data_IF_078514677016
#
_entry.id   IF_078514677016
#
_cell.length_a   1.000
_cell.length_b   1.000
_cell.length_c   1.000
_cell.angle_alpha   90.00
_cell.angle_beta   90.00
_cell.angle_gamma   90.00
#
_symmetry.space_group_name_H-M   'P 1'
#
loop_
_entity.id
_entity.type
_entity.pdbx_description
1 polymer ?
#
# COMPACT_ATOMS: atom_id res chain seq x y z
N UNK A 1 -18.07 -2.21 -0.26
CA UNK A 1 -16.55 -2.11 -0.65
C UNK A 1 -17.13 -1.27 -1.89
N UNK A 2 -16.06 -0.12 -2.16
CA UNK A 2 -16.69 0.99 -3.19
C UNK A 2 -16.41 0.49 -4.29
N UNK A 3 -16.79 1.11 -5.27
CA UNK A 3 -16.42 0.62 -6.49
C UNK A 3 -15.13 0.52 -6.98
N UNK A 4 -13.87 1.31 -6.50
CA UNK A 4 -12.53 1.44 -6.99
C UNK A 4 -12.04 -0.17 -6.56
N UNK A 5 -12.45 0.08 -5.06
CA UNK A 5 -11.84 -0.99 -4.27
C UNK A 5 -12.42 -2.34 -5.08
N UNK A 6 -13.49 -2.57 -5.59
CA UNK A 6 -14.52 -3.85 -6.24
C UNK A 6 -13.47 -4.33 -7.40
N UNK A 7 -13.40 -2.92 -8.49
CA UNK A 7 -12.20 -2.85 -9.76
C UNK A 7 -11.04 -4.10 -9.36
N UNK A 8 -10.37 -3.18 -8.62
CA UNK A 8 -9.00 -3.63 -8.04
C UNK A 8 -9.01 -5.02 -7.82
N UNK A 9 -9.64 -5.24 -7.23
CA UNK A 9 -9.82 -6.71 -6.27
C UNK A 9 -9.85 -7.64 -7.41
N UNK A 10 -11.08 -7.51 -8.18
CA UNK A 10 -11.53 -8.28 -9.06
C UNK A 10 -10.03 -8.69 -10.42
N UNK A 11 -9.55 -7.26 -11.05
CA UNK A 11 -8.37 -7.18 -11.48
C UNK A 11 -7.04 -8.38 -11.05
N UNK A 12 -7.11 -8.26 -9.74
CA UNK A 12 -5.89 -8.55 -8.87
C UNK A 12 -6.09 -10.18 -8.47
N UNK A 13 -7.71 -10.25 -8.91
CA UNK A 13 -8.34 -12.15 -8.32
C UNK A 13 -7.79 -12.63 -10.00
N UNK A 14 -7.90 -12.01 -10.81
CA UNK A 14 -8.04 -12.35 -12.32
C UNK A 14 -6.20 -12.97 -12.46
N UNK A 15 -5.48 -12.51 -11.79
CA UNK A 15 -3.90 -12.85 -12.09
C UNK A 15 -3.66 -13.73 -11.08
N UNK A 16 -4.36 -14.25 -10.16
CA UNK A 16 -3.95 -15.18 -9.52
C UNK A 16 -4.96 -16.97 -9.50
N UNK A 17 -4.41 -18.03 -9.38
CA UNK A 17 -4.70 -19.63 -9.46
C UNK A 17 -4.74 -20.02 -7.91
N UNK A 18 -5.69 -20.85 -7.62
CA UNK A 18 -6.24 -21.66 -6.63
C UNK A 18 -4.61 -22.13 -6.61
N UNK A 19 -3.76 -22.93 -7.12
CA UNK A 19 -2.64 -23.23 -7.14
C UNK A 19 -1.29 -21.96 -6.25
N UNK A 20 -1.74 -21.01 -6.80
CA UNK A 20 -0.71 -19.93 -6.16
C UNK A 20 -1.11 -19.80 -4.76
N UNK A 21 -2.22 -19.93 -4.93
CA UNK A 21 -2.79 -20.18 -2.79
C UNK A 21 -2.45 -21.11 -2.57
N UNK A 22 -2.31 -22.22 -2.41
CA UNK A 22 -1.89 -23.50 -2.02
C UNK A 22 -0.54 -23.14 -1.66
N UNK A 23 0.70 -22.51 -2.84
CA UNK A 23 2.06 -22.55 -2.59
C UNK A 23 2.50 -21.49 -1.86
N UNK A 24 1.61 -20.27 -2.18
CA UNK A 24 2.68 -19.22 -1.53
C UNK A 24 1.46 -18.81 0.14
N UNK A 25 0.75 -19.41 0.33
CA UNK A 25 -0.34 -19.15 1.59
C UNK A 25 0.67 -19.85 2.44
N UNK A 26 0.95 -19.48 3.74
CA UNK A 26 1.80 -20.51 4.58
C UNK A 26 1.65 -21.86 5.05
N UNK A 27 2.59 -22.44 4.89
CA UNK A 27 2.27 -24.42 5.21
C UNK A 27 1.83 -24.75 6.60
N UNK A 28 1.96 -23.51 7.31
CA UNK A 28 2.19 -23.62 9.03
C UNK A 28 1.02 -24.72 9.08
N UNK A 29 0.54 -26.29 9.93
CA UNK A 29 -0.09 -27.03 10.02
C UNK A 29 -1.23 -26.02 11.20
N UNK A 30 -0.90 -25.25 11.54
CA UNK A 30 -2.11 -24.66 12.22
C UNK A 30 -3.22 -22.91 11.76
N UNK A 31 -2.31 -23.46 10.31
CA UNK A 31 -3.23 -22.43 9.24
C UNK A 31 -4.06 -22.54 7.92
N UNK A 32 -4.62 -24.33 8.09
CA UNK A 32 -5.16 -24.80 7.11
C UNK A 32 -6.68 -23.55 6.44
N UNK A 33 -7.10 -23.39 7.78
CA UNK A 33 -8.27 -21.89 7.49
C UNK A 33 -7.72 -21.02 6.57
N UNK A 34 -6.68 -20.47 6.33
CA UNK A 34 -6.25 -18.93 5.39
C UNK A 34 -6.58 -20.01 4.10
N UNK A 35 -5.60 -21.03 3.60
CA UNK A 35 -5.66 -21.70 2.14
C UNK A 35 -7.11 -21.37 1.67
N UNK A 36 -7.87 -21.89 2.77
CA UNK A 36 -9.71 -22.50 2.35
C UNK A 36 -10.25 -21.31 1.99
N UNK A 37 -10.08 -19.75 2.86
CA UNK A 37 -10.23 -18.77 2.77
C UNK A 37 -10.04 -17.94 1.44
N UNK A 38 -8.79 -17.93 1.45
CA UNK A 38 -8.38 -17.20 0.22
C UNK A 38 -8.74 -18.11 -0.86
N UNK A 39 -9.00 -19.27 -0.98
CA UNK A 39 -9.20 -19.93 -2.23
C UNK A 39 -11.01 -20.07 -2.18
N UNK A 40 -11.73 -19.51 -1.12
CA UNK A 40 -12.75 -19.05 -0.88
C UNK A 40 -12.90 -18.18 -1.86
N UNK A 41 -12.35 -16.51 -1.41
CA UNK A 41 -12.35 -15.55 -1.84
C UNK A 41 -11.93 -15.57 -3.55
N UNK A 42 -11.03 -16.35 -3.77
CA UNK A 42 -10.59 -16.10 -5.01
C UNK A 42 -11.82 -16.91 -5.49
N UNK A 43 -12.10 -17.93 -5.70
CA UNK A 43 -13.33 -18.56 -6.13
C UNK A 43 -14.57 -17.87 -6.46
N UNK A 44 -15.28 -17.46 -5.20
CA UNK A 44 -16.25 -16.88 -5.02
C UNK A 44 -16.22 -15.39 -5.44
N UNK A 45 -15.67 -14.57 -5.55
CA UNK A 45 -15.06 -13.57 -5.16
C UNK A 45 -15.78 -12.84 -3.90
N UNK A 46 -16.24 -13.24 -3.34
CA UNK A 46 -16.59 -12.59 -2.02
C UNK A 46 -15.96 -12.86 -0.82
N UNK A 47 -15.77 -11.59 -0.21
CA UNK A 47 -14.56 -11.27 0.85
C UNK A 47 -15.65 -12.04 2.51
N UNK A 48 -14.92 -12.61 3.24
CA UNK A 48 -16.11 -12.92 4.80
C UNK A 48 -16.15 -12.21 5.91
N UNK A 49 -17.19 -11.60 6.32
CA UNK A 49 -17.41 -10.29 7.35
C UNK A 49 -16.10 -10.23 8.32
N UNK A 50 -15.77 -11.77 9.01
CA UNK A 50 -15.12 -12.24 10.26
C UNK A 50 -13.96 -12.31 9.84
N UNK A 51 -13.25 -12.05 8.44
CA UNK A 51 -11.84 -12.49 8.29
C UNK A 51 -11.11 -11.63 8.55
N UNK A 52 -9.77 -12.16 9.66
CA UNK A 52 -8.80 -11.62 9.85
C UNK A 52 -7.97 -11.61 8.91
N UNK A 53 -7.38 -10.20 8.23
CA UNK A 53 -6.49 -10.71 7.05
C UNK A 53 -5.04 -10.38 8.08
N UNK A 54 -4.81 -9.57 8.61
CA UNK A 54 -3.38 -9.36 9.51
C UNK A 54 -2.35 -10.30 9.31
N UNK A 55 -3.44 -11.81 9.91
CA UNK A 55 -1.92 -13.18 9.87
C UNK A 55 -1.25 -13.35 8.81
N UNK A 56 -2.06 -13.10 7.42
CA UNK A 56 -1.87 -13.69 5.96
C UNK A 56 -0.87 -12.50 5.47
N UNK A 57 -1.28 -11.38 5.96
CA UNK A 57 -0.39 -9.84 5.44
C UNK A 57 0.95 -10.11 5.67
N UNK A 58 1.01 -10.04 7.43
CA UNK A 58 2.29 -10.51 7.91
C UNK A 58 3.32 -11.19 6.94
N UNK A 59 2.83 -12.10 6.57
CA UNK A 59 3.47 -13.50 5.80
C UNK A 59 3.62 -12.95 4.47
N UNK A 60 3.13 -12.64 3.67
CA UNK A 60 3.67 -12.11 2.08
C UNK A 60 4.22 -10.81 2.34
N UNK A 61 4.39 -9.41 3.72
CA UNK A 61 4.56 -8.21 3.28
C UNK A 61 6.20 -8.27 4.20
N UNK A 62 6.94 -9.54 4.39
CA UNK A 62 8.27 -9.80 4.83
C UNK A 62 9.16 -10.27 4.11
N UNK A 63 8.40 -11.40 2.50
CA UNK A 63 8.97 -11.42 1.48
C UNK A 63 9.64 -10.72 0.60
N UNK A 64 10.78 -11.33 0.48
CA UNK A 64 11.42 -10.61 -0.84
C UNK A 64 11.60 -11.28 -1.98
N UNK A 65 10.78 -11.05 -2.70
CA UNK A 65 10.24 -11.96 -3.93
C UNK A 65 11.87 -12.32 -5.00
N UNK A 66 12.57 -11.15 -5.38
CA UNK A 66 13.75 -11.36 -6.04
C UNK A 66 14.81 -11.82 -5.15
N UNK A 67 14.74 -12.42 -3.87
CA UNK A 67 15.75 -12.81 -3.19
C UNK A 67 15.24 -14.49 -2.82
N UNK A 68 14.09 -14.96 -2.79
CA UNK A 68 13.47 -16.10 -2.31
C UNK A 68 13.03 -17.19 -3.50
N UNK A 69 12.96 -16.51 -4.97
CA UNK A 69 12.26 -17.00 -5.85
C UNK A 69 12.76 -17.26 -7.52
N UNK A 70 12.91 -17.99 -7.81
CA UNK A 70 12.66 -17.81 -9.71
C UNK A 70 12.54 -17.17 -10.44
N UNK A 71 12.57 -16.65 -11.54
CA UNK A 71 12.23 -15.11 -12.00
C UNK A 71 10.50 -15.42 -12.53
N UNK A 72 10.05 -16.71 -12.62
CA UNK A 72 8.62 -16.73 -13.18
C UNK A 72 7.83 -17.18 -11.74
N UNK A 73 8.55 -17.82 -10.76
CA UNK A 73 7.77 -17.99 -9.37
C UNK A 73 7.80 -16.52 -9.05
N UNK A 74 8.14 -15.49 -8.81
CA UNK A 74 8.77 -14.58 -8.51
C UNK A 74 7.20 -13.93 -9.26
N UNK A 75 7.63 -13.53 -10.31
CA UNK A 75 5.98 -13.06 -11.08
C UNK A 75 4.59 -13.13 -10.95
N UNK A 76 4.62 -14.52 -10.36
CA UNK A 76 3.34 -15.42 -9.83
C UNK A 76 3.18 -14.86 -8.06
N UNK A 77 4.21 -14.99 -7.63
CA UNK A 77 4.06 -14.61 -6.08
C UNK A 77 3.71 -12.86 -5.97
N UNK A 78 4.21 -12.20 -6.53
CA UNK A 78 4.06 -10.85 -6.73
C UNK A 78 2.73 -10.52 -7.10
N UNK A 79 2.01 -11.11 -7.73
CA UNK A 79 0.56 -11.16 -8.56
C UNK A 79 -0.23 -11.53 -7.17
N UNK A 80 0.00 -12.93 -6.93
CA UNK A 80 -0.23 -13.06 -5.33
C UNK A 80 -0.51 -12.10 -4.45
N UNK A 81 0.65 -11.51 -3.90
CA UNK A 81 0.82 -10.53 -3.08
C UNK A 81 0.12 -9.29 -3.09
N UNK A 82 -0.37 -8.83 -4.34
CA UNK A 82 -1.15 -8.30 -4.85
C UNK A 82 -2.56 -7.96 -4.48
N UNK A 83 -2.90 -9.54 -4.85
CA UNK A 83 -4.11 -10.06 -4.24
C UNK A 83 -4.60 -9.56 -3.06
N UNK A 84 -3.96 -10.85 -2.41
CA UNK A 84 -3.85 -10.60 -0.95
C UNK A 84 -4.34 -8.99 -0.24
N UNK A 85 -3.19 -8.07 -1.13
CA UNK A 85 -3.43 -7.11 -0.15
C UNK A 85 -4.50 -6.02 -0.95
N UNK A 86 -4.92 -6.27 -1.72
CA UNK A 86 -6.75 -5.86 -2.80
C UNK A 86 -7.43 -6.74 -1.92
N UNK A 87 -7.66 -7.26 -1.65
CA UNK A 87 -8.55 -8.50 0.25
C UNK A 87 -8.31 -7.35 1.19
N UNK A 88 -7.14 -6.54 1.75
CA UNK A 88 -7.24 -6.09 2.47
C UNK A 88 -7.86 -4.73 2.52
N UNK A 89 -7.32 -3.92 1.53
CA UNK A 89 -8.06 -2.86 0.95
C UNK A 89 -9.45 -2.79 0.68
N UNK A 90 -10.04 -4.23 0.18
CA UNK A 90 -11.67 -4.13 0.24
C UNK A 90 -12.37 -4.65 1.71
N UNK A 91 -11.59 -5.08 2.61
CA UNK A 91 -12.13 -5.02 3.51
C UNK A 91 -12.22 -3.62 4.30
N UNK A 92 -11.55 -3.15 4.13
CA UNK A 92 -10.87 -1.75 4.87
C UNK A 92 -12.19 -0.34 4.19
N UNK A 93 -12.07 -0.41 3.16
CA UNK A 93 -13.19 0.06 2.07
C UNK A 93 -14.44 -0.18 1.95
N UNK A 94 -14.86 -1.95 2.64
CA UNK A 94 -15.90 -2.61 2.93
C UNK A 94 -16.88 -1.41 4.16
N UNK A 95 -18.11 -2.70 4.47
CA UNK A 95 -18.92 -2.40 5.33
C UNK A 95 -18.25 -2.88 6.73
N UNK A 96 -17.17 -3.86 6.92
CA UNK A 96 -16.35 -4.05 7.50
C UNK A 96 -15.98 -3.10 8.32
N UNK A 97 -16.42 -2.99 9.42
CA UNK A 97 -15.64 -1.69 10.47
C UNK A 97 -13.95 -2.70 10.98
N UNK A 98 -13.20 -3.35 10.35
CA UNK A 98 -12.37 -3.96 11.24
C UNK A 98 -11.33 -3.21 11.06
N UNK A 99 -11.31 -1.82 11.32
CA UNK A 99 -10.22 -0.83 11.08
C UNK A 99 -8.90 -0.87 11.94
N UNK A 100 -9.06 -1.95 13.43
CA UNK A 100 -8.37 -2.18 14.01
C UNK A 100 -6.81 -2.36 14.03
N UNK A 101 -6.49 -2.72 12.90
CA UNK A 101 -4.77 -3.53 12.56
C UNK A 101 -4.23 -3.30 11.09
N UNK A 102 -3.86 -2.13 11.13
CA UNK A 102 -3.91 -1.80 9.71
C UNK A 102 -2.55 -0.92 9.45
N UNK A 103 -1.11 -1.91 9.39
CA UNK A 103 0.21 -0.91 8.92
C UNK A 103 0.12 -0.03 7.72
N UNK A 104 -0.85 0.97 7.50
CA UNK A 104 -0.97 1.10 5.96
C UNK A 104 -0.05 1.43 5.04
N UNK A 105 1.21 1.71 5.76
CA UNK A 105 2.68 2.02 4.94
C UNK A 105 2.88 0.49 4.22
N UNK A 106 2.78 -0.87 5.03
CA UNK A 106 2.44 -1.98 4.39
C UNK A 106 1.84 -2.15 3.03
N UNK A 107 0.65 -1.87 3.01
CA UNK A 107 -0.04 -2.15 2.18
C UNK A 107 0.37 -1.75 0.82
N UNK A 108 0.40 0.19 1.07
CA UNK A 108 0.65 1.06 0.11
C UNK A 108 1.80 0.75 -0.40
N UNK A 109 3.05 0.43 -0.08
CA UNK A 109 4.29 -0.04 -0.11
C UNK A 109 4.87 -1.04 -1.03
N UNK A 110 3.96 -2.62 -0.46
CA UNK A 110 4.33 -3.74 -1.23
C UNK A 110 3.48 -3.34 -2.82
N UNK A 111 2.04 -2.94 -2.43
CA UNK A 111 1.25 -2.45 -4.01
C UNK A 111 2.04 -1.79 -5.14
N UNK A 112 3.02 -0.91 -4.66
CA UNK A 112 3.48 0.45 -5.39
C UNK A 112 4.63 -0.91 -5.96
N UNK A 113 5.81 -1.48 -4.93
CA UNK A 113 6.52 -2.01 -5.01
C UNK A 113 6.35 -3.58 -6.46
N UNK A 114 5.44 -3.89 -6.29
CA UNK A 114 4.63 -5.22 -6.74
C UNK A 114 4.34 -4.92 -8.37
N UNK A 115 3.74 -3.30 -8.25
CA UNK A 115 3.01 -3.29 -9.78
C UNK A 115 4.38 -2.45 -10.56
N UNK A 116 5.44 -1.51 -9.91
CA UNK A 116 6.57 -1.02 -10.15
C UNK A 116 7.69 -2.90 -11.03
N UNK A 117 7.66 -3.55 -10.28
CA UNK A 117 8.30 -4.94 -10.69
C UNK A 117 7.28 -5.80 -11.89
N UNK A 118 6.45 -5.58 -12.05
CA UNK A 118 5.46 -6.00 -13.10
C UNK A 118 5.43 -5.36 -13.94
N UNK A 119 5.34 -3.84 -14.37
CA UNK A 119 5.49 -3.09 -15.44
C UNK A 119 3.98 -3.02 -15.75
N UNK A 120 2.93 -3.22 -14.79
CA UNK A 120 1.71 -3.23 -15.17
C UNK A 120 0.92 -1.92 -14.96
N UNK A 121 0.73 -1.14 -15.63
CA UNK A 121 0.11 0.44 -15.54
C UNK A 121 -1.19 0.06 -16.02
N UNK A 122 -1.95 -1.17 -15.90
CA UNK A 122 -3.65 -0.95 -15.77
C UNK A 122 -3.68 -1.15 -14.12
N UNK A 123 -2.87 -1.43 -13.48
CA UNK A 123 -2.49 -2.22 -11.90
C UNK A 123 -2.61 -0.87 -11.44
N UNK A 124 -1.78 0.29 -11.84
CA UNK A 124 -1.36 1.52 -11.52
C UNK A 124 -3.04 2.48 -11.72
N UNK A 125 -3.29 2.18 -12.55
CA UNK A 125 -4.98 3.16 -13.44
C UNK A 125 -6.15 2.26 -12.16
N UNK A 126 -5.68 1.36 -12.10
CA UNK A 126 -6.51 0.82 -10.97
C UNK A 126 -6.61 1.11 -9.00
N UNK A 127 -5.75 0.82 -9.14
CA UNK A 127 -4.87 1.13 -7.62
C UNK A 127 -5.08 2.82 -7.17
N UNK A 128 -5.04 3.70 -8.35
CA UNK A 128 -5.05 5.04 -7.74
C UNK A 128 -6.06 5.68 -7.12
N UNK A 129 -6.99 5.27 -8.01
CA UNK A 129 -8.88 5.49 -6.86
C UNK A 129 -8.92 5.33 -5.50
N UNK A 130 -8.20 3.81 -5.27
CA UNK A 130 -8.10 2.78 -4.22
C UNK A 130 -7.49 3.84 -3.46
N UNK A 131 -6.36 4.35 -2.91
CA UNK A 131 -5.08 4.92 -2.49
C UNK A 131 -5.99 6.54 -2.33
N UNK A 132 -6.16 6.85 -3.24
CA UNK A 132 -7.71 7.91 -2.57
C UNK A 132 -8.40 7.84 -1.44
N UNK A 133 -9.48 7.11 -2.37
CA UNK A 133 -10.45 6.48 -1.36
C UNK A 133 -10.21 6.24 0.26
N UNK A 134 -9.03 5.31 -0.22
CA UNK A 134 -8.55 5.05 1.17
C UNK A 134 -7.75 6.14 2.13
N UNK A 135 -6.73 7.32 1.68
CA UNK A 135 -6.15 8.39 2.24
C UNK A 135 -7.74 9.44 3.14
N UNK A 136 -8.95 9.25 1.54
CA UNK A 136 -10.27 10.33 2.18
C UNK A 136 -10.77 9.30 3.64
N UNK A 137 -10.70 8.39 3.52
CA UNK A 137 -11.40 7.44 4.62
C UNK A 137 -10.45 7.55 5.94
N UNK A 138 -9.19 7.08 5.98
CA UNK A 138 -8.37 7.26 7.25
C UNK A 138 -8.22 8.40 7.91
N UNK A 139 -7.64 9.40 7.05
CA UNK A 139 -7.49 10.77 7.07
C UNK A 139 -8.61 11.89 8.02
N UNK A 140 -10.14 10.93 7.64
CA UNK A 140 -11.19 11.29 8.76
C UNK A 140 -11.16 10.69 10.20
N UNK A 141 -11.18 9.38 10.11
CA UNK A 141 -10.69 8.77 11.31
C UNK A 141 -9.53 8.64 12.20
N UNK A 142 -9.76 9.23 13.26
CA UNK A 142 -9.31 9.59 14.28
C UNK A 142 -7.96 8.79 14.67
N UNK A 143 -7.82 7.55 14.64
CA UNK A 143 -7.14 6.52 14.99
C UNK A 143 -5.69 6.04 13.99
N UNK A 144 -6.58 6.26 12.70
CA UNK A 144 -5.17 6.18 11.83
C UNK A 144 -4.74 7.28 10.92
N UNK A 145 -4.67 8.81 10.90
CA UNK A 145 -5.12 9.79 10.39
C UNK A 145 -3.70 10.12 10.36
N UNK A 146 -2.51 9.74 11.22
CA UNK A 146 -1.35 9.94 10.77
C UNK A 146 -0.49 8.80 9.80
N UNK A 147 -1.17 7.46 9.78
CA UNK A 147 -0.24 6.33 8.28
C UNK A 147 -1.11 6.96 7.35
N UNK A 148 -2.79 7.55 7.34
CA UNK A 148 -3.18 8.39 5.87
C UNK A 148 -2.52 8.92 4.86
N UNK A 149 -0.86 9.12 5.47
CA UNK A 149 0.16 10.01 4.64
C UNK A 149 0.38 8.96 3.86
N UNK A 150 0.54 7.87 4.29
CA UNK A 150 1.42 6.99 3.28
C UNK A 150 0.97 6.69 1.64
N UNK A 151 -0.54 6.56 2.08
CA UNK A 151 -1.11 6.65 1.02
C UNK A 151 -1.36 7.73 -0.01
N UNK A 152 -0.98 9.01 0.40
CA UNK A 152 -1.07 10.37 -0.22
C UNK A 152 0.20 9.86 -1.00
N UNK A 153 1.51 9.64 -0.03
CA UNK A 153 2.96 9.13 -0.76
C UNK A 153 2.86 8.58 -1.82
N UNK A 154 2.04 7.37 -1.76
CA UNK A 154 1.63 6.46 -2.89
C UNK A 154 1.55 6.90 -4.55
N UNK A 155 -0.02 7.78 -3.73
CA UNK A 155 -0.54 8.64 -4.97
C UNK A 155 1.01 9.86 -5.83
N UNK A 156 1.17 10.21 -4.94
CA UNK A 156 2.82 10.79 -5.77
C UNK A 156 3.50 10.06 -6.70
N UNK A 157 3.85 8.52 -6.16
CA UNK A 157 4.81 7.92 -6.77
C UNK A 157 3.91 7.72 -7.91
N UNK A 158 3.02 7.07 -8.19
CA UNK A 158 2.38 7.07 -9.51
C UNK A 158 2.22 8.07 -10.22
N UNK A 159 1.63 9.47 -9.49
CA UNK A 159 1.76 10.37 -10.29
C UNK A 159 2.81 10.99 -11.29
N UNK A 160 4.30 10.41 -10.11
CA UNK A 160 5.40 10.66 -11.34
C UNK A 160 5.46 9.82 -12.20
N UNK A 161 5.14 8.18 -12.29
CA UNK A 161 5.39 7.52 -12.99
C UNK A 161 4.16 7.56 -14.24
N UNK A 162 3.40 7.90 -14.16
CA UNK A 162 2.35 8.66 -15.24
C UNK A 162 2.14 9.72 -15.78
N UNK A 163 3.29 10.53 -15.66
CA UNK A 163 4.05 11.71 -15.95
C UNK A 163 2.72 12.77 -15.96
N UNK A 164 2.38 12.97 -14.82
CA UNK A 164 0.91 13.93 -14.30
C UNK A 164 1.45 15.11 -14.28
N UNK A 165 0.95 16.08 -14.22
CA UNK A 165 1.21 17.71 -14.27
C UNK A 165 2.14 18.04 -13.06
N UNK A 166 3.47 18.94 -13.48
CA UNK A 166 3.79 19.69 -12.29
C UNK A 166 3.09 20.49 -11.17
N UNK A 167 2.03 20.39 -11.81
CA UNK A 167 1.28 21.74 -11.03
C UNK A 167 0.74 20.75 -10.00
N UNK A 168 -0.21 19.26 -10.09
CA UNK A 168 -0.91 18.25 -9.74
C UNK A 168 -0.14 17.08 -8.18
N UNK A 169 1.31 17.52 -9.38
CA UNK A 169 2.32 16.66 -8.34
C UNK A 169 2.87 17.73 -7.01
N UNK A 170 2.68 19.24 -7.53
CA UNK A 170 3.16 19.77 -6.34
C UNK A 170 1.81 19.80 -5.77
N UNK A 171 0.64 20.07 -5.65
CA UNK A 171 -0.30 20.19 -5.22
C UNK A 171 -0.49 19.00 -4.11
N UNK A 172 0.10 17.62 -4.50
CA UNK A 172 0.06 16.92 -3.85
C UNK A 172 0.93 16.42 -2.72
N UNK A 173 2.12 17.17 -2.98
CA UNK A 173 3.58 17.41 -2.18
C UNK A 173 3.19 18.52 -0.90
N UNK A 174 2.47 19.47 -1.27
CA UNK A 174 2.10 20.71 -0.56
C UNK A 174 0.98 20.08 0.25
N UNK A 175 0.03 19.40 -0.33
CA UNK A 175 -1.42 18.57 0.71
C UNK A 175 -0.36 17.52 2.11
N UNK A 176 0.68 16.62 1.45
CA UNK A 176 1.25 16.03 2.11
C UNK A 176 2.17 16.55 3.81
N UNK A 177 3.17 17.73 3.09
CA UNK A 177 3.39 18.65 3.84
C UNK A 177 2.87 18.99 5.10
N UNK A 178 1.57 19.79 4.37
CA UNK A 178 0.44 20.51 5.30
C UNK A 178 0.05 20.00 6.53
N UNK A 179 -0.43 18.39 5.59
CA UNK A 179 -0.85 17.31 6.65
C UNK A 179 0.46 16.85 7.81
N UNK A 180 0.67 16.93 7.43
CA UNK A 180 1.91 16.19 8.10
C UNK A 180 2.46 17.92 9.89
N UNK A 181 2.47 18.71 8.90
CA UNK A 181 2.73 20.02 10.17
C UNK A 181 1.61 19.75 11.04
N UNK A 182 0.45 19.66 10.48
CA UNK A 182 -0.60 19.91 11.32
C UNK A 182 -0.84 18.58 12.63
N UNK A 183 -0.07 17.26 12.54
CA UNK A 183 0.00 15.93 13.20
C UNK A 183 1.17 16.65 14.03
N UNK A 184 1.97 17.08 13.55
CA UNK A 184 3.52 18.07 14.84
C UNK A 184 2.95 18.56 16.00
N UNK A 185 1.73 19.59 15.31
CA UNK A 185 1.34 21.04 15.85
C UNK A 185 0.50 20.13 17.42
N UNK A 186 -0.34 19.01 16.52
CA UNK A 186 -1.33 18.49 17.53
C UNK A 186 -0.39 17.23 18.29
N UNK A 187 0.69 16.80 18.15
CA UNK A 187 1.46 15.59 19.38
C UNK A 187 2.39 16.82 20.33
N UNK A 188 2.09 17.17 21.07
CA UNK A 188 2.90 17.82 22.18
C UNK A 188 4.06 17.30 22.92
N UNK A 189 4.87 15.80 21.99
CA UNK A 189 5.72 14.96 22.92
C UNK A 189 6.59 14.64 21.63
N UNK A 190 7.53 15.20 20.73
CA UNK A 190 8.82 14.90 20.65
C UNK A 190 8.72 14.10 19.18
N UNK A 191 7.89 13.88 18.44
CA UNK A 191 8.81 13.27 17.12
C UNK A 191 8.44 13.70 16.28
N UNK A 192 9.63 14.61 16.25
CA UNK A 192 9.94 15.63 14.86
C UNK A 192 11.25 14.66 13.71
N UNK A 193 10.24 13.78 13.44
CA UNK A 193 10.42 13.30 12.03
C UNK A 193 9.37 12.68 11.22
N UNK A 194 9.81 13.87 10.13
CA UNK A 194 8.70 13.46 8.98
C UNK A 194 8.38 12.53 8.41
N UNK A 195 7.04 11.80 8.30
CA UNK A 195 6.75 10.95 7.96
C UNK A 195 6.92 9.47 8.67
N UNK A 196 8.28 9.00 8.53
CA UNK A 196 8.97 7.99 9.15
C UNK A 196 8.68 7.68 10.98
N UNK A 197 8.43 9.26 11.56
CA UNK A 197 8.05 8.86 13.25
C UNK A 197 6.38 8.82 13.58
N UNK A 198 5.45 8.73 12.15
CA UNK A 198 4.42 8.71 12.11
C UNK A 198 3.55 6.91 12.15
N UNK A 199 4.75 6.49 12.27
CA UNK A 199 4.40 4.89 12.12
C UNK A 199 5.32 3.78 12.99
N UNK A 200 4.98 2.81 13.86
CA UNK A 200 5.61 2.07 14.78
C UNK A 200 6.70 0.89 13.75
N UNK A 201 6.36 0.67 12.22
CA UNK A 201 6.70 0.18 11.53
C UNK A 201 7.56 0.26 10.72
N UNK A 202 8.67 0.39 11.21
CA UNK A 202 10.01 0.84 10.47
C UNK A 202 10.40 0.28 9.11
N UNK A 203 10.34 -0.43 9.20
CA UNK A 203 11.08 -1.36 8.80
C UNK A 203 10.78 -1.70 7.27
N UNK A 204 9.76 -0.81 6.52
CA UNK A 204 9.41 -0.56 5.24
C UNK A 204 9.78 0.86 4.95
N UNK A 205 10.77 1.89 5.90
CA UNK A 205 11.40 3.09 5.13
C UNK A 205 11.76 2.90 4.43
N UNK A 206 13.23 1.80 4.26
CA UNK A 206 14.06 1.47 3.01
C UNK A 206 13.53 1.89 1.60
N UNK A 207 12.03 0.54 1.74
CA UNK A 207 11.88 0.84 0.30
C UNK A 207 10.67 2.18 -0.21
N UNK A 208 10.05 2.72 1.02
CA UNK A 208 9.74 4.02 0.64
C UNK A 208 10.88 4.66 0.15
N UNK A 209 11.92 5.13 0.97
CA UNK A 209 13.25 5.96 0.28
C UNK A 209 13.83 5.59 -0.52
N UNK A 210 13.83 4.46 -1.10
CA UNK A 210 14.42 4.05 -2.62
C UNK A 210 13.46 4.27 -3.86
N UNK A 211 11.83 4.30 -3.40
CA UNK A 211 11.10 5.13 -4.52
C UNK A 211 10.88 6.38 -4.54
N UNK A 212 11.15 7.40 -3.35
CA UNK A 212 11.65 8.42 -3.17
C UNK A 212 12.83 8.76 -4.24
N UNK A 213 14.04 8.57 -4.00
CA UNK A 213 15.50 8.37 -4.62
C UNK A 213 15.19 8.35 -6.17
N UNK A 214 14.66 7.14 -6.66
CA UNK A 214 14.11 6.47 -7.99
C UNK A 214 13.41 7.18 -8.70
N UNK A 215 12.31 7.76 -7.91
CA UNK A 215 11.28 9.12 -8.85
C UNK A 215 11.24 10.19 -8.51
N UNK A 216 11.71 11.10 -7.60
CA UNK A 216 11.48 12.55 -7.46
C UNK A 216 12.86 12.92 -8.30
N UNK A 217 13.26 14.18 -8.89
CA UNK A 217 13.57 14.75 -9.26
C UNK A 217 14.93 15.21 -8.06
N UNK A 218 16.42 14.89 -8.90
CA UNK A 218 17.27 15.89 -8.07
C UNK A 218 17.12 17.17 -7.75
N UNK A 219 17.66 18.14 -6.61
CA UNK A 219 16.93 19.38 -5.50
C UNK A 219 17.55 19.97 -7.20
N UNK A 220 16.33 20.28 -7.88
CA UNK A 220 16.83 21.31 -9.13
C UNK A 220 16.26 22.56 -9.15
N UNK A 221 14.81 22.79 -7.82
CA UNK A 221 14.33 23.86 -7.47
C UNK A 221 13.87 24.16 -6.63
N UNK A 222 13.64 25.19 -6.02
CA UNK A 222 12.75 25.65 -4.58
C UNK A 222 11.24 25.32 -4.72
N UNK A 223 10.86 24.19 -5.19
CA UNK A 223 9.56 23.98 -5.21
C UNK A 223 8.91 22.37 -3.94
N UNK A 224 7.74 22.39 -3.91
CA UNK A 224 7.22 22.15 -3.40
C UNK A 224 7.81 19.82 -2.93
N UNK A 225 8.05 19.63 -4.39
CA UNK A 225 8.46 18.26 -4.85
C UNK A 225 9.95 18.02 -3.87
N UNK A 226 10.80 19.20 -4.20
CA UNK A 226 12.07 19.25 -4.14
C UNK A 226 12.40 19.47 -2.24
N UNK A 227 11.28 20.39 -1.35
CA UNK A 227 11.06 20.61 -0.33
C UNK A 227 11.12 18.75 0.80
N UNK A 228 9.91 18.64 -0.59
CA UNK A 228 9.43 17.07 0.18
C UNK A 228 10.42 16.10 0.17
N UNK A 229 11.02 16.00 -1.10
CA UNK A 229 12.47 15.29 -1.29
C UNK A 229 13.39 14.86 -0.27
N UNK A 230 13.50 16.75 0.51
CA UNK A 230 14.99 16.61 1.51
C UNK A 230 14.18 16.44 2.86
N UNK A 231 12.74 16.19 3.41
CA UNK A 231 12.61 16.20 4.19
C UNK A 231 11.81 14.47 4.22
N UNK A 232 12.16 13.67 2.94
CA UNK A 232 11.90 12.24 3.49
C UNK A 232 13.60 11.47 3.13
N UNK A 233 14.51 12.43 2.58
CA UNK A 233 15.74 11.68 2.38
C UNK A 233 16.82 12.06 3.90
N UNK A 234 16.65 12.50 4.65
CA UNK A 234 17.37 12.72 5.93
C UNK A 234 18.87 11.68 5.85
#
# INVERSE_FOLDING_TARGET
MTLAALKFFEAAADQVTVEDVVKFCPSDPGYPEYVRTFESILTSRVIPLDFDISETINLTQYSHPEKEFHTQEELRFRRFRIFTNAVGLAIILGPNESGWLLACNYYAISLIEDIDALEDDRFEDLLLPVLVEMYQKLSLELWSSEESLFYLLAQLFIGFRRDASRTHLNELADQLMTHEAKLDLDLKEGRHGFLWQRTTFDQMHPRWKHFVEKLFPPVATQDSISRLREALLP
#
